data_IF_747633121114
#
_entry.id   IF_747633121114
#
_cell.length_a   1.000
_cell.length_b   1.000
_cell.length_c   1.000
_cell.angle_alpha   90.00
_cell.angle_beta   90.00
_cell.angle_gamma   90.00
#
_symmetry.space_group_name_H-M   'P 1'
#
loop_
_entity.id
_entity.type
_entity.pdbx_description
1 polymer ?
#
# COMPACT_ATOMS: atom_id res chain seq x y z
N UNK A 1 -15.85 -34.52 -14.16
CA UNK A 1 -17.07 -33.85 -13.66
C UNK A 1 -16.55 -32.58 -13.54
N UNK A 2 -17.60 -31.93 -14.38
CA UNK A 2 -18.14 -30.35 -14.95
C UNK A 2 -17.60 -29.40 -13.84
N UNK A 3 -16.13 -28.47 -13.84
CA UNK A 3 -16.64 -27.28 -12.74
C UNK A 3 -17.88 -26.54 -13.17
N UNK A 4 -18.39 -26.39 -11.78
CA UNK A 4 -19.62 -25.50 -11.94
C UNK A 4 -19.50 -23.60 -11.85
N UNK A 5 -20.70 -23.58 -13.01
CA UNK A 5 -20.44 -22.11 -14.40
C UNK A 5 -20.77 -21.03 -12.83
N UNK A 6 -20.98 -21.35 -11.45
CA UNK A 6 -20.69 -20.05 -10.69
C UNK A 6 -19.61 -19.63 -10.56
N UNK A 7 -18.53 -20.61 -10.24
CA UNK A 7 -16.94 -20.21 -10.07
C UNK A 7 -16.50 -19.02 -11.02
N UNK A 8 -16.68 -19.28 -11.97
CA UNK A 8 -15.99 -18.86 -13.38
C UNK A 8 -16.41 -17.31 -13.38
N UNK A 9 -18.29 -17.11 -12.89
CA UNK A 9 -18.36 -15.65 -12.74
C UNK A 9 -17.52 -14.92 -11.52
N UNK A 10 -17.83 -14.96 -10.98
CA UNK A 10 -16.65 -14.87 -9.62
C UNK A 10 -15.82 -14.60 -9.87
N UNK A 11 -14.87 -15.31 -10.82
CA UNK A 11 -13.42 -14.80 -11.50
C UNK A 11 -13.39 -13.81 -12.66
N UNK A 12 -15.07 -14.00 -13.19
CA UNK A 12 -14.84 -12.61 -14.17
C UNK A 12 -15.36 -11.45 -13.71
N UNK A 13 -15.86 -11.15 -12.53
CA UNK A 13 -15.83 -10.30 -11.75
C UNK A 13 -14.56 -9.53 -10.99
N UNK A 14 -13.43 -10.08 -11.42
CA UNK A 14 -12.51 -9.26 -10.59
C UNK A 14 -11.37 -8.54 -11.55
N UNK A 15 -12.26 -8.35 -12.84
CA UNK A 15 -11.43 -7.80 -13.92
C UNK A 15 -11.62 -6.77 -14.58
N UNK A 16 -12.71 -5.68 -14.38
CA UNK A 16 -12.92 -4.54 -14.96
C UNK A 16 -12.95 -3.72 -13.91
N UNK A 17 -12.80 -2.61 -13.58
CA UNK A 17 -12.82 -1.76 -12.90
C UNK A 17 -12.60 -1.30 -11.15
N UNK A 18 -12.06 -2.22 -10.52
CA UNK A 18 -11.53 -2.08 -9.43
C UNK A 18 -10.18 -1.31 -8.85
N UNK A 19 -10.61 -0.32 -7.84
CA UNK A 19 -9.37 1.09 -7.89
C UNK A 19 -8.01 0.36 -7.28
N UNK A 20 -6.98 0.22 -7.73
CA UNK A 20 -6.29 -0.69 -7.58
C UNK A 20 -5.67 0.35 -6.03
N UNK A 21 -4.89 -0.99 -4.92
CA UNK A 21 -4.60 0.28 -3.67
C UNK A 21 -3.82 -0.63 -2.87
N UNK A 22 -2.15 0.07 -2.23
CA UNK A 22 -1.51 -0.84 -1.84
C UNK A 22 -2.05 -1.78 -1.05
N UNK A 23 -0.85 -3.10 -0.94
CA UNK A 23 -1.54 -4.36 -0.16
C UNK A 23 -0.47 -4.45 1.19
N UNK A 24 0.41 -3.69 1.39
CA UNK A 24 0.57 -3.33 2.57
C UNK A 24 0.69 -1.93 3.36
N UNK A 25 1.18 -1.65 4.57
CA UNK A 25 0.76 -0.96 5.36
C UNK A 25 1.92 0.58 4.89
N UNK A 26 1.58 1.66 5.22
CA UNK A 26 2.36 2.41 4.71
C UNK A 26 4.14 2.05 5.19
N UNK A 27 3.97 2.47 6.77
CA UNK A 27 5.36 2.12 7.84
C UNK A 27 6.14 1.22 6.93
N UNK A 28 5.61 0.29 6.39
CA UNK A 28 6.38 -1.26 6.12
C UNK A 28 7.10 -1.41 4.72
N UNK A 29 5.99 -0.10 4.49
CA UNK A 29 6.61 0.65 2.57
C UNK A 29 7.73 1.16 2.68
N UNK A 30 7.90 2.39 3.84
CA UNK A 30 8.82 3.11 4.26
C UNK A 30 9.70 2.25 4.45
N UNK A 31 9.81 1.19 5.07
CA UNK A 31 10.94 0.39 5.78
C UNK A 31 11.87 -0.60 4.70
N UNK A 32 11.20 -0.61 3.40
CA UNK A 32 11.12 -1.44 2.41
C UNK A 32 12.45 -0.59 1.85
N UNK A 33 11.92 0.58 1.35
CA UNK A 33 12.51 1.91 0.78
C UNK A 33 13.82 2.32 1.48
N UNK A 34 13.45 1.94 2.82
CA UNK A 34 14.90 2.75 4.23
C UNK A 34 15.76 1.49 3.75
N UNK A 35 15.77 0.18 3.82
CA UNK A 35 16.55 -0.98 3.38
C UNK A 35 17.16 -0.88 2.08
N UNK A 36 16.52 -0.19 1.45
CA UNK A 36 17.29 -0.43 -0.28
C UNK A 36 18.52 0.90 -0.13
N UNK A 37 17.89 2.35 0.32
CA UNK A 37 18.52 3.33 0.74
C UNK A 37 19.93 2.91 1.41
N UNK A 38 19.74 2.60 2.57
CA UNK A 38 21.11 2.05 3.62
C UNK A 38 21.87 1.49 2.64
N UNK A 39 21.63 0.45 1.79
CA UNK A 39 23.17 0.43 0.42
C UNK A 39 23.60 1.15 0.10
N UNK A 40 23.33 2.27 0.14
CA UNK A 40 23.71 3.51 -0.53
C UNK A 40 23.28 3.28 -2.48
N UNK A 41 22.42 2.32 -2.70
CA UNK A 41 21.44 2.60 -3.77
C UNK A 41 20.17 3.05 -4.28
N UNK A 42 20.21 3.72 -4.86
CA UNK A 42 18.96 4.35 -5.97
C UNK A 42 18.49 3.10 -6.61
N UNK A 43 19.14 2.44 -7.50
CA UNK A 43 18.68 1.44 -8.27
C UNK A 43 19.07 0.01 -7.40
N UNK A 44 17.91 -1.10 -7.64
CA UNK A 44 18.48 -2.55 -7.12
C UNK A 44 17.47 -3.47 -7.94
N UNK A 45 18.28 -4.41 -8.50
CA UNK A 45 18.09 -5.60 -8.78
C UNK A 45 16.94 -6.03 -8.05
N UNK A 46 15.65 -6.51 -8.77
CA UNK A 46 14.46 -7.44 -8.39
C UNK A 46 14.97 -8.23 -7.43
N UNK A 47 16.03 -9.26 -7.85
CA UNK A 47 17.03 -10.29 -7.21
C UNK A 47 17.53 -10.13 -5.89
N UNK A 48 17.93 -8.34 -6.15
CA UNK A 48 18.65 -7.99 -4.63
C UNK A 48 17.67 -7.58 -3.40
N UNK A 49 16.58 -6.98 -4.36
CA UNK A 49 15.45 -6.43 -3.33
C UNK A 49 14.98 -7.88 -2.56
N UNK A 50 14.17 -8.78 -3.77
CA UNK A 50 13.89 -10.09 -2.75
C UNK A 50 14.76 -10.36 -1.74
N UNK A 51 16.18 -10.72 -1.78
CA UNK A 51 17.17 -11.27 -0.95
C UNK A 51 17.32 -10.13 0.26
N UNK A 52 16.82 -8.48 0.03
CA UNK A 52 17.22 -7.64 1.14
C UNK A 52 15.48 -7.49 2.25
N UNK A 53 14.57 -8.35 1.40
CA UNK A 53 13.31 -8.56 2.60
C UNK A 53 13.16 -9.56 2.98
N UNK A 54 13.86 -10.76 2.26
CA UNK A 54 13.57 -12.36 2.74
C UNK A 54 12.13 -12.58 2.10
N UNK A 55 11.47 -12.25 1.10
CA UNK A 55 10.05 -12.51 0.73
C UNK A 55 10.37 -12.61 -0.71
N UNK A 56 9.63 -13.95 -1.24
CA UNK A 56 9.79 -14.61 -2.64
C UNK A 56 8.23 -14.26 -3.44
N UNK A 57 8.44 -14.71 -4.74
CA UNK A 57 7.27 -15.61 -5.61
C UNK A 57 6.36 -14.03 -5.60
N UNK A 58 4.87 -14.69 -5.37
CA UNK A 58 3.49 -13.73 -5.10
C UNK A 58 3.50 -12.69 -3.79
N UNK A 59 4.62 -12.35 -2.98
CA UNK A 59 4.69 -11.84 -2.04
C UNK A 59 5.41 -10.79 -2.38
N UNK A 60 6.39 -10.85 -3.00
CA UNK A 60 7.22 -10.25 -3.62
C UNK A 60 6.69 -9.06 -4.52
N UNK A 61 6.34 -9.73 -5.43
CA UNK A 61 4.99 -8.86 -6.37
C UNK A 61 4.01 -8.48 -5.94
N UNK A 62 3.71 -8.87 -4.67
CA UNK A 62 2.64 -7.62 -4.07
C UNK A 62 3.33 -6.50 -3.50
N UNK A 63 4.50 -6.79 -2.68
CA UNK A 63 5.29 -5.57 -2.14
C UNK A 63 5.57 -5.00 -3.60
N UNK A 64 6.09 -4.94 -3.91
CA UNK A 64 6.50 -4.35 -5.39
C UNK A 64 5.62 -3.57 -6.15
N UNK A 65 4.36 -4.08 -6.10
CA UNK A 65 3.29 -3.41 -6.62
C UNK A 65 2.78 -2.40 -5.80
N UNK A 66 2.83 -2.27 -4.42
CA UNK A 66 2.37 -1.29 -3.44
C UNK A 66 3.03 -0.19 -3.14
N UNK A 67 4.70 -0.44 -3.34
CA UNK A 67 5.80 0.34 -3.51
C UNK A 67 5.47 1.08 -4.46
N UNK A 68 5.07 0.85 -5.67
CA UNK A 68 4.52 1.48 -6.92
C UNK A 68 3.31 2.07 -6.63
N UNK A 69 2.18 1.64 -6.14
CA UNK A 69 1.24 2.48 -6.03
C UNK A 69 1.11 3.78 -4.56
N UNK A 70 2.30 3.46 -4.02
CA UNK A 70 2.79 4.61 -3.32
C UNK A 70 3.79 6.00 -3.66
N UNK A 71 4.19 5.04 -5.40
CA UNK A 71 4.69 5.85 -5.99
C UNK A 71 6.53 6.41 -5.22
N UNK A 72 6.67 5.13 -4.61
CA UNK A 72 8.08 5.00 -3.88
C UNK A 72 9.00 4.31 -4.97
N UNK A 73 8.90 3.56 -5.80
CA UNK A 73 9.60 3.00 -6.62
C UNK A 73 9.10 3.33 -7.97
N UNK A 74 10.29 2.93 -8.95
CA UNK A 74 9.32 3.06 -10.05
C UNK A 74 10.26 1.52 -11.10
N UNK A 75 9.58 1.08 -12.06
CA UNK A 75 10.82 0.25 -12.86
C UNK A 75 11.69 1.01 -14.13
N UNK A 76 12.67 0.66 -13.73
CA UNK A 76 13.84 1.12 -14.67
C UNK A 76 14.59 0.49 -15.18
N UNK A 77 13.99 -0.65 -15.78
CA UNK A 77 14.15 -1.90 -16.45
C UNK A 77 13.19 -3.24 -16.17
N UNK A 78 13.80 -3.91 -16.88
CA UNK A 78 12.89 -5.36 -17.04
C UNK A 78 12.91 -6.01 -15.94
N UNK A 79 13.65 -5.79 -15.02
CA UNK A 79 14.62 -6.79 -13.38
C UNK A 79 15.10 -5.19 -12.58
N UNK A 80 14.78 -4.05 -12.75
CA UNK A 80 15.09 -2.97 -12.21
C UNK A 80 14.32 -2.19 -11.35
N UNK A 81 14.36 -1.74 -9.95
CA UNK A 81 13.35 -0.98 -9.64
C UNK A 81 14.36 0.33 -8.72
N UNK A 82 13.65 1.45 -9.36
CA UNK A 82 14.42 2.52 -8.97
C UNK A 82 13.79 3.24 -8.02
N UNK A 83 14.06 3.78 -6.82
CA UNK A 83 13.75 4.54 -6.16
C UNK A 83 13.64 6.12 -6.31
N UNK A 84 12.06 6.54 -6.08
CA UNK A 84 11.73 7.57 -6.63
C UNK A 84 12.27 9.14 -5.60
N UNK A 85 12.17 10.31 -5.91
CA UNK A 85 12.30 11.33 -5.13
C UNK A 85 11.11 11.54 -3.82
N UNK A 86 10.20 11.25 -3.79
CA UNK A 86 9.55 11.22 -2.93
C UNK A 86 9.91 9.77 -2.02
N UNK A 87 10.08 8.17 -2.33
CA UNK A 87 10.62 7.51 -1.79
C UNK A 87 11.63 7.71 -0.71
N UNK A 88 12.51 8.83 -1.28
CA UNK A 88 13.67 9.02 -0.85
C UNK A 88 13.48 9.99 0.34
N UNK A 89 12.82 10.99 -0.27
CA UNK A 89 11.58 12.26 1.00
C UNK A 89 11.03 11.85 2.06
N UNK A 90 10.40 10.22 1.49
CA UNK A 90 9.59 10.36 3.03
C UNK A 90 9.99 9.58 3.76
N UNK A 91 11.28 8.82 3.52
CA UNK A 91 12.16 7.74 4.43
C UNK A 91 13.07 8.75 5.72
N UNK A 92 13.10 9.79 4.98
CA UNK A 92 13.61 11.11 5.69
C UNK A 92 13.47 12.04 6.71
N UNK A 93 11.68 12.10 6.23
CA UNK A 93 10.77 12.95 6.90
C UNK A 93 10.47 11.74 8.11
N UNK A 94 10.42 13.03 9.67
CA UNK A 94 9.47 13.03 10.39
C UNK A 94 8.02 13.46 10.73
N UNK A 95 7.58 14.49 9.53
CA UNK A 95 6.78 15.22 9.64
C UNK A 95 5.16 14.16 8.87
N UNK A 96 4.60 14.25 10.35
CA UNK A 96 3.26 13.17 9.76
C UNK A 96 2.72 13.84 9.15
N UNK A 97 2.53 14.95 8.71
CA UNK A 97 1.55 15.66 8.22
C UNK A 97 2.16 15.19 6.48
N UNK A 98 3.64 15.27 6.39
CA UNK A 98 4.01 14.99 5.33
C UNK A 98 3.87 13.00 4.76
N UNK A 99 3.99 12.59 5.68
CA UNK A 99 3.31 10.75 5.67
C UNK A 99 2.08 11.12 5.57
N UNK A 100 1.33 11.41 5.88
CA UNK A 100 -0.30 11.48 5.52
C UNK A 100 -0.79 12.26 4.29
N UNK A 101 0.01 13.08 3.85
CA UNK A 101 -0.04 13.54 2.43
C UNK A 101 0.59 12.45 1.85
N UNK A 102 1.27 11.48 1.79
CA UNK A 102 1.93 10.38 0.61
C UNK A 102 0.43 8.96 0.41
N UNK A 103 0.12 8.80 2.33
CA UNK A 103 -0.64 8.03 2.37
C UNK A 103 -2.21 8.16 1.58
N UNK A 104 -2.70 9.71 1.58
CA UNK A 104 -3.87 10.40 0.82
C UNK A 104 -3.49 10.46 -0.64
N UNK A 105 -2.14 10.70 -1.27
CA UNK A 105 -2.02 10.21 -2.25
C UNK A 105 -2.81 9.28 -3.08
N UNK A 106 -3.11 7.71 -2.23
CA UNK A 106 -3.50 6.94 -2.59
C UNK A 106 -5.24 7.51 -2.76
N UNK A 107 -6.20 6.98 -4.05
CA UNK A 107 -7.55 7.89 -4.14
C UNK A 107 -8.40 7.06 -2.89
N UNK A 108 -8.59 5.89 -2.97
CA UNK A 108 -9.47 4.96 -1.68
C UNK A 108 -8.92 5.21 -0.29
N UNK A 109 -7.76 5.89 -0.31
CA UNK A 109 -7.24 6.18 1.37
C UNK A 109 -8.10 7.67 1.58
N UNK A 110 -7.98 7.94 0.39
CA UNK A 110 -8.64 9.90 0.54
C UNK A 110 -10.16 9.55 0.69
N UNK A 111 -10.35 9.00 0.13
CA UNK A 111 -12.15 8.42 0.12
C UNK A 111 -12.53 8.29 1.55
N UNK A 112 -11.75 7.52 2.30
CA UNK A 112 -12.29 7.28 3.17
C UNK A 112 -11.62 8.33 4.57
N UNK A 113 -10.86 9.12 4.38
CA UNK A 113 -9.98 10.48 5.24
C UNK A 113 -10.95 11.21 5.01
N UNK A 114 -11.41 11.65 4.03
CA UNK A 114 -12.57 12.97 2.99
C UNK A 114 -14.10 12.29 4.33
N UNK A 115 -14.25 10.85 4.74
CA UNK A 115 -15.45 10.75 4.84
C UNK A 115 -15.54 10.43 6.45
N UNK A 116 -14.68 10.27 7.19
CA UNK A 116 -14.18 10.19 8.62
C UNK A 116 -13.24 11.18 9.76
N UNK A 117 -12.66 11.65 8.31
CA UNK A 117 -11.85 12.83 8.58
C UNK A 117 -10.58 12.18 9.83
N UNK A 118 -10.04 12.48 10.56
CA UNK A 118 -8.78 12.02 11.64
C UNK A 118 -9.28 10.65 12.66
N UNK A 119 -10.54 10.15 12.73
CA UNK A 119 -11.45 9.19 13.50
C UNK A 119 -10.83 7.99 12.68
N UNK A 120 -10.29 6.92 13.10
CA UNK A 120 -9.92 5.41 12.45
C UNK A 120 -11.23 5.21 12.63
N UNK A 121 -11.82 4.74 11.67
CA UNK A 121 -13.28 4.24 11.84
C UNK A 121 -13.01 2.72 12.41
N UNK A 122 -14.22 2.27 13.22
CA UNK A 122 -14.12 0.44 12.97
C UNK A 122 -14.01 -0.37 11.82
N UNK A 123 -13.20 -1.22 12.35
CA UNK A 123 -13.01 -2.43 10.61
C UNK A 123 -14.12 -3.08 10.50
N UNK A 124 -15.26 -2.99 11.16
CA UNK A 124 -16.65 -3.36 10.61
C UNK A 124 -17.13 -1.87 9.64
N UNK A 125 -17.34 -0.77 10.08
CA UNK A 125 -17.49 0.08 9.59
C UNK A 125 -17.11 0.50 8.02
N UNK A 126 -15.58 0.24 8.32
CA UNK A 126 -14.80 0.46 6.84
C UNK A 126 -15.60 -0.56 5.89
N UNK A 127 -15.27 -1.88 6.45
CA UNK A 127 -15.62 -2.86 5.37
C UNK A 127 -17.00 -2.45 4.87
N UNK A 128 -18.09 -2.30 5.86
CA UNK A 128 -19.22 -2.13 5.00
C UNK A 128 -19.43 -0.64 3.93
N UNK A 129 -18.42 0.24 3.89
CA UNK A 129 -17.98 1.46 3.55
C UNK A 129 -17.32 0.88 1.85
N UNK A 130 -16.51 0.23 2.19
CA UNK A 130 -15.68 0.25 1.09
C UNK A 130 -16.41 -1.48 0.26
N UNK A 131 -17.23 -2.48 0.79
CA UNK A 131 -17.59 -3.38 0.23
C UNK A 131 -18.33 -3.09 -1.19
N UNK A 132 -19.21 -2.34 -1.33
CA UNK A 132 -19.74 -1.81 -2.61
C UNK A 132 -18.89 -1.05 -3.28
N UNK A 133 -17.25 -1.03 -2.78
CA UNK A 133 -16.43 -0.39 -4.65
C UNK A 133 -15.53 -1.21 -4.43
N UNK A 134 -14.99 -2.12 -3.89
CA UNK A 134 -13.79 -3.19 -3.84
C UNK A 134 -14.21 -4.36 -3.74
N UNK A 135 -15.41 -4.96 -3.65
CA UNK A 135 -15.82 -6.03 -2.84
C UNK A 135 -15.34 -6.30 -1.78
N UNK A 136 -15.53 -7.37 -1.15
CA UNK A 136 -15.52 -7.83 0.35
C UNK A 136 -14.25 -8.31 0.43
N UNK A 137 -13.67 -8.99 0.26
CA UNK A 137 -11.99 -9.61 0.17
C UNK A 137 -11.27 -8.87 0.50
N UNK A 138 -10.91 -7.75 -0.84
CA UNK A 138 -10.10 -6.34 -0.92
C UNK A 138 -10.87 -5.17 0.46
N UNK A 139 -11.75 -5.21 0.70
CA UNK A 139 -12.67 -4.09 1.73
C UNK A 139 -12.12 -4.60 2.95
N UNK A 140 -11.75 -6.11 3.29
CA UNK A 140 -11.35 -6.59 4.70
C UNK A 140 -9.98 -6.30 4.20
N UNK A 141 -8.90 -6.49 4.06
CA UNK A 141 -7.76 -6.29 3.58
C UNK A 141 -7.15 -4.42 3.71
N UNK A 142 -7.84 -3.96 2.81
CA UNK A 142 -7.96 -2.36 2.96
C UNK A 142 -8.08 -1.86 4.07
N UNK A 143 -8.98 -2.28 4.58
CA UNK A 143 -9.84 -1.85 6.30
C UNK A 143 -8.94 -2.04 7.52
N UNK A 144 -8.04 -3.27 7.44
CA UNK A 144 -6.78 -3.55 7.98
C UNK A 144 -5.42 -2.94 8.17
N UNK A 145 -5.26 -2.43 6.62
CA UNK A 145 -3.94 -1.70 5.91
C UNK A 145 -3.73 -0.05 6.61
N UNK A 146 -5.64 0.11 6.31
CA UNK A 146 -5.51 1.51 6.55
C UNK A 146 -5.85 1.80 8.15
N UNK A 147 -6.48 0.85 8.99
CA UNK A 147 -5.88 1.08 10.50
C UNK A 147 -4.92 1.25 10.66
N UNK A 148 -3.76 0.31 10.40
CA UNK A 148 -2.92 0.03 10.53
C UNK A 148 -1.89 1.31 10.62
N UNK A 149 -2.19 1.53 8.84
CA UNK A 149 -1.24 3.18 8.69
C UNK A 149 -1.50 4.32 9.64
N UNK A 150 -2.90 4.65 9.36
CA UNK A 150 -3.51 5.56 10.56
C UNK A 150 -3.30 5.76 11.83
N UNK A 151 -2.87 4.41 12.66
CA UNK A 151 -2.62 4.10 14.30
C UNK A 151 -1.08 4.43 14.10
N UNK A 152 -0.44 4.42 12.61
CA UNK A 152 1.20 4.74 13.20
C UNK A 152 1.48 6.31 12.86
N UNK A 153 0.76 7.46 11.74
CA UNK A 153 0.47 8.35 11.36
C UNK A 153 -0.29 9.20 12.78
N UNK A 154 -1.19 9.54 13.42
CA UNK A 154 -1.62 9.68 13.93
C UNK A 154 -1.37 10.37 15.25
N UNK A 155 -0.32 9.50 16.04
CA UNK A 155 0.15 9.63 17.72
C UNK A 155 1.16 11.35 17.01
N UNK A 156 1.77 10.85 15.77
CA UNK A 156 3.04 11.36 15.62
C UNK A 156 2.55 12.74 15.18
N UNK A 157 1.43 13.18 14.94
CA UNK A 157 1.10 14.31 14.50
C UNK A 157 0.83 15.31 16.18
N UNK A 158 -0.04 14.33 17.42
CA UNK A 158 -0.34 15.13 18.39
C UNK A 158 1.11 15.90 19.02
N UNK A 159 2.25 15.25 18.92
CA UNK A 159 3.48 15.55 19.24
C UNK A 159 4.32 16.86 19.06
N UNK A 160 3.85 17.04 17.58
CA UNK A 160 4.34 18.44 16.94
C UNK A 160 3.19 19.81 17.07
N UNK A 161 2.38 19.78 17.91
CA UNK A 161 2.11 21.22 18.66
C UNK A 161 2.73 21.91 19.89
#
# INVERSE_FOLDING_TARGET
MPMNKKSQEEIKERGIGREEFPKIPLMTAIEYVEKILKKGKEVILREDFEKLIDKHGGRLNIIIKSLKEYGFVISSGKSELMVTDLGKKITKTKNSKEILDVFLSVPIHKKIYDKYGRIIPDKKVLINFLEGKIGKLDAQTLAGLYRESMKAILPTMSTLE
#
